data_IF_418513914590
#
_entry.id   IF_418513914590
#
_cell.length_a   1.000
_cell.length_b   1.000
_cell.length_c   1.000
_cell.angle_alpha   90.00
_cell.angle_beta   90.00
_cell.angle_gamma   90.00
#
_symmetry.space_group_name_H-M   'P 1'
#
loop_
_entity.id
_entity.type
_entity.pdbx_description
1 polymer ?
2 non-polymer ?
3 water ?
#
# COMPACT_ATOMS: atom_id res chain seq x y z
N UNK A 8 1.22 21.37 -0.98
CA UNK A 8 0.22 20.32 -1.30
C UNK A 8 -0.23 20.50 -2.75
N UNK A 9 -0.28 19.41 -3.51
CA UNK A 9 -0.77 19.47 -4.91
C UNK A 9 -1.61 18.24 -5.27
N UNK A 10 -2.65 18.40 -6.03
CA UNK A 10 -3.41 17.30 -6.62
C UNK A 10 -2.69 16.89 -7.89
N UNK A 11 -2.36 15.61 -8.00
CA UNK A 11 -1.68 15.14 -9.19
C UNK A 11 -2.69 14.98 -10.33
N UNK A 12 -2.31 15.30 -11.57
CA UNK A 12 -3.28 15.38 -12.67
C UNK A 12 -3.65 14.03 -13.31
N UNK A 13 -3.96 13.05 -12.47
CA UNK A 13 -4.67 11.88 -12.98
C UNK A 13 -6.04 12.31 -13.51
N UNK A 14 -6.60 11.53 -14.42
CA UNK A 14 -7.95 11.83 -14.88
C UNK A 14 -8.78 10.56 -14.88
N UNK A 15 -9.98 10.67 -14.32
CA UNK A 15 -10.98 9.64 -14.40
C UNK A 15 -10.85 8.52 -13.41
N UNK A 16 -10.16 8.72 -12.29
CA UNK A 16 -10.11 7.68 -11.28
C UNK A 16 -11.49 7.50 -10.65
N UNK A 17 -11.78 6.26 -10.24
CA UNK A 17 -13.03 5.92 -9.59
C UNK A 17 -12.71 5.01 -8.42
N UNK A 18 -12.77 5.56 -7.20
CA UNK A 18 -12.49 4.80 -5.97
C UNK A 18 -11.05 4.28 -5.98
N UNK A 19 -10.08 5.18 -6.11
CA UNK A 19 -8.68 4.75 -6.02
C UNK A 19 -8.40 4.19 -4.64
N UNK A 20 -7.58 3.13 -4.59
CA UNK A 20 -7.30 2.41 -3.36
C UNK A 20 -5.81 2.59 -3.03
N UNK A 21 -4.99 1.55 -3.19
CA UNK A 21 -3.58 1.70 -2.96
C UNK A 21 -2.88 2.51 -4.04
N UNK A 22 -1.71 3.04 -3.67
CA UNK A 22 -0.83 3.69 -4.62
C UNK A 22 0.61 3.38 -4.25
N UNK A 23 1.50 3.62 -5.21
CA UNK A 23 2.91 3.36 -5.04
C UNK A 23 3.69 4.45 -5.76
N UNK A 24 4.96 4.61 -5.38
CA UNK A 24 5.84 5.59 -6.03
C UNK A 24 7.20 4.94 -6.22
N UNK A 25 7.73 5.05 -7.44
CA UNK A 25 9.00 4.41 -7.79
C UNK A 25 10.19 5.32 -7.52
N UNK A 26 11.39 4.80 -7.80
CA UNK A 26 12.68 5.46 -7.58
C UNK A 26 12.92 6.65 -8.50
N UNK A 27 11.99 6.95 -9.42
CA UNK A 27 12.01 8.16 -10.25
C UNK A 27 10.81 9.07 -10.02
N UNK A 28 10.02 8.82 -8.98
CA UNK A 28 8.89 9.68 -8.68
C UNK A 28 7.65 9.43 -9.48
N UNK A 29 7.60 8.37 -10.30
CA UNK A 29 6.35 8.03 -10.96
C UNK A 29 5.40 7.42 -9.93
N UNK A 30 4.12 7.78 -10.05
CA UNK A 30 3.09 7.35 -9.12
C UNK A 30 2.15 6.39 -9.84
N UNK A 31 1.81 5.30 -9.16
CA UNK A 31 1.00 4.20 -9.68
C UNK A 31 -0.20 4.06 -8.77
N UNK A 32 -1.38 3.90 -9.36
CA UNK A 32 -2.63 3.86 -8.61
C UNK A 32 -3.41 2.62 -8.97
N UNK A 33 -3.94 1.95 -7.95
CA UNK A 33 -4.93 0.90 -8.15
C UNK A 33 -6.29 1.58 -8.27
N UNK A 34 -6.74 1.74 -9.51
CA UNK A 34 -7.97 2.47 -9.82
C UNK A 34 -9.10 1.44 -9.79
N UNK A 35 -9.53 1.13 -8.56
CA UNK A 35 -10.32 -0.07 -8.33
C UNK A 35 -11.63 -0.05 -9.09
N UNK A 36 -12.31 1.10 -9.10
CA UNK A 36 -13.61 1.20 -9.76
C UNK A 36 -13.56 1.13 -11.26
N UNK A 37 -12.37 1.25 -11.86
CA UNK A 37 -12.18 1.09 -13.29
C UNK A 37 -11.37 -0.14 -13.65
N UNK A 38 -11.10 -1.02 -12.69
CA UNK A 38 -10.41 -2.28 -12.99
C UNK A 38 -9.12 -2.06 -13.78
N UNK A 39 -8.29 -1.12 -13.31
CA UNK A 39 -7.09 -0.76 -14.04
C UNK A 39 -6.07 -0.18 -13.07
N UNK A 40 -4.82 -0.12 -13.54
CA UNK A 40 -3.72 0.50 -12.83
C UNK A 40 -3.17 1.62 -13.71
N UNK A 41 -3.07 2.81 -13.13
CA UNK A 41 -2.68 4.02 -13.84
C UNK A 41 -1.36 4.54 -13.30
N UNK A 42 -0.48 4.97 -14.18
CA UNK A 42 0.84 5.49 -13.86
C UNK A 42 0.95 6.93 -14.36
N UNK A 43 1.60 7.78 -13.56
CA UNK A 43 1.85 9.18 -13.92
C UNK A 43 3.30 9.48 -13.57
N UNK A 44 4.13 9.75 -14.58
CA UNK A 44 5.50 10.15 -14.32
C UNK A 44 5.54 11.55 -13.68
N UNK A 45 6.56 11.78 -12.87
CA UNK A 45 6.68 13.05 -12.16
C UNK A 45 6.64 14.22 -13.15
N UNK A 46 5.73 15.16 -12.90
CA UNK A 46 5.60 16.36 -13.69
C UNK A 46 4.90 16.19 -15.03
N UNK A 47 4.39 15.01 -15.35
CA UNK A 47 3.87 14.72 -16.69
C UNK A 47 2.43 15.18 -16.86
N UNK A 48 2.06 15.44 -18.12
CA UNK A 48 0.69 15.72 -18.55
C UNK A 48 0.06 14.51 -19.22
N UNK A 49 0.69 13.34 -19.04
CA UNK A 49 0.25 12.08 -19.61
C UNK A 49 0.15 11.03 -18.53
N UNK A 50 -0.98 10.31 -18.47
CA UNK A 50 -1.07 9.12 -17.63
C UNK A 50 -1.08 7.89 -18.53
N UNK A 51 -0.62 6.77 -17.98
CA UNK A 51 -0.53 5.51 -18.70
C UNK A 51 -1.37 4.46 -18.01
N UNK A 52 -2.26 3.80 -18.76
CA UNK A 52 -2.89 2.60 -18.25
C UNK A 52 -1.95 1.44 -18.53
N UNK A 53 -1.48 0.79 -17.47
CA UNK A 53 -0.52 -0.27 -17.64
C UNK A 53 -1.20 -1.52 -18.17
N UNK A 54 -0.45 -2.35 -18.94
CA UNK A 54 -1.02 -3.55 -19.58
C UNK A 54 -1.18 -4.75 -18.67
N UNK A 55 -1.81 -4.52 -17.53
CA UNK A 55 -2.39 -5.64 -16.77
C UNK A 55 -3.65 -6.06 -17.55
N UNK A 56 -4.06 -7.31 -17.39
CA UNK A 56 -5.24 -7.82 -18.11
C UNK A 56 -6.20 -8.49 -17.17
N UNK A 57 -7.48 -8.22 -17.34
CA UNK A 57 -8.51 -8.95 -16.65
C UNK A 57 -8.63 -8.66 -15.17
N UNK A 58 -8.33 -7.44 -14.74
CA UNK A 58 -8.42 -7.10 -13.33
C UNK A 58 -9.88 -6.98 -12.89
N UNK A 59 -10.12 -7.26 -11.61
CA UNK A 59 -11.45 -7.29 -11.03
C UNK A 59 -11.33 -6.77 -9.60
N UNK A 60 -11.67 -5.48 -9.46
CA UNK A 60 -11.52 -4.75 -8.21
C UNK A 60 -10.11 -4.84 -7.65
N UNK A 61 -9.11 -4.40 -8.40
CA UNK A 61 -7.73 -4.38 -7.89
C UNK A 61 -7.61 -3.35 -6.77
N UNK A 62 -6.93 -3.76 -5.68
CA UNK A 62 -6.91 -2.93 -4.50
C UNK A 62 -5.56 -2.31 -4.17
N UNK A 63 -4.47 -2.99 -4.48
CA UNK A 63 -3.16 -2.59 -4.04
C UNK A 63 -2.16 -2.66 -5.17
N UNK A 64 -1.17 -1.77 -5.12
CA UNK A 64 -0.09 -1.75 -6.08
C UNK A 64 1.23 -1.48 -5.37
N UNK A 65 2.28 -2.11 -5.89
CA UNK A 65 3.64 -1.91 -5.42
C UNK A 65 4.58 -1.97 -6.62
N UNK A 66 5.75 -1.35 -6.49
CA UNK A 66 6.72 -1.30 -7.59
C UNK A 66 8.11 -1.52 -7.00
N UNK A 67 8.89 -2.43 -7.60
CA UNK A 67 10.23 -2.72 -7.11
C UNK A 67 11.25 -1.80 -7.79
N UNK A 68 12.51 -1.95 -7.38
CA UNK A 68 13.58 -1.07 -7.85
C UNK A 68 13.86 -1.24 -9.35
N UNK A 69 13.48 -2.37 -9.92
CA UNK A 69 13.72 -2.58 -11.34
C UNK A 69 12.48 -2.32 -12.17
N UNK A 70 11.42 -1.81 -11.56
CA UNK A 70 10.27 -1.36 -12.29
C UNK A 70 9.18 -2.38 -12.48
N UNK A 71 9.32 -3.59 -11.95
CA UNK A 71 8.21 -4.52 -12.00
C UNK A 71 7.08 -3.98 -11.12
N UNK A 72 5.83 -4.17 -11.56
CA UNK A 72 4.66 -3.64 -10.88
C UNK A 72 3.81 -4.82 -10.42
N UNK A 73 3.38 -4.78 -9.16
CA UNK A 73 2.68 -5.89 -8.51
C UNK A 73 1.31 -5.38 -8.06
N UNK A 74 0.28 -6.18 -8.30
CA UNK A 74 -1.09 -5.75 -8.03
C UNK A 74 -1.87 -6.87 -7.36
N UNK A 75 -2.59 -6.51 -6.31
CA UNK A 75 -3.58 -7.43 -5.74
C UNK A 75 -4.87 -7.33 -6.54
N UNK A 76 -5.15 -8.41 -7.28
CA UNK A 76 -6.34 -8.48 -8.13
C UNK A 76 -7.44 -9.14 -7.32
N UNK A 77 -7.98 -8.35 -6.38
CA UNK A 77 -8.66 -8.87 -5.20
C UNK A 77 -9.74 -9.87 -5.55
N UNK A 78 -10.69 -9.49 -6.42
CA UNK A 78 -11.85 -10.35 -6.62
C UNK A 78 -11.58 -11.50 -7.57
N UNK A 79 -10.39 -11.55 -8.17
CA UNK A 79 -9.92 -12.74 -8.87
C UNK A 79 -9.01 -13.60 -8.00
N UNK A 80 -8.84 -13.23 -6.73
CA UNK A 80 -8.12 -14.09 -5.78
C UNK A 80 -6.72 -14.41 -6.28
N UNK A 81 -6.02 -13.37 -6.75
CA UNK A 81 -4.69 -13.56 -7.30
C UNK A 81 -3.89 -12.27 -7.16
N UNK A 82 -2.57 -12.42 -7.23
CA UNK A 82 -1.64 -11.31 -7.24
C UNK A 82 -0.89 -11.42 -8.55
N UNK A 83 -0.90 -10.33 -9.32
CA UNK A 83 -0.29 -10.32 -10.65
C UNK A 83 0.91 -9.39 -10.66
N UNK A 84 1.82 -9.66 -11.57
CA UNK A 84 3.05 -8.91 -11.73
C UNK A 84 3.22 -8.57 -13.20
N UNK A 85 3.49 -7.30 -13.48
CA UNK A 85 3.82 -6.84 -14.82
C UNK A 85 5.33 -6.76 -14.90
N UNK A 86 5.92 -7.62 -15.72
CA UNK A 86 7.36 -7.64 -15.90
C UNK A 86 7.80 -6.39 -16.63
N UNK A 87 8.80 -5.72 -16.06
CA UNK A 87 9.34 -4.50 -16.65
C UNK A 87 9.94 -4.82 -18.00
N UNK A 88 9.86 -3.90 -18.92
CA UNK A 88 10.50 -4.07 -20.25
C UNK A 88 9.65 -5.02 -21.12
N UNK A 89 9.41 -6.29 -20.77
CA UNK A 89 8.63 -7.20 -21.65
C UNK A 89 7.15 -6.81 -21.63
N UNK A 90 6.68 -6.21 -20.53
CA UNK A 90 5.26 -5.90 -20.32
C UNK A 90 4.39 -7.15 -20.43
N UNK A 91 4.91 -8.29 -20.02
CA UNK A 91 4.11 -9.50 -19.84
C UNK A 91 3.59 -9.58 -18.41
N UNK A 92 2.30 -9.87 -18.27
CA UNK A 92 1.72 -10.13 -16.97
C UNK A 92 1.88 -11.59 -16.61
N UNK A 93 2.32 -11.85 -15.37
CA UNK A 93 2.34 -13.19 -14.81
C UNK A 93 1.52 -13.19 -13.53
N UNK A 94 1.03 -14.36 -13.17
CA UNK A 94 0.34 -14.57 -11.91
C UNK A 94 1.35 -15.10 -10.91
N UNK A 95 1.52 -14.43 -9.78
CA UNK A 95 2.46 -14.93 -8.78
C UNK A 95 1.92 -16.22 -8.18
N UNK A 96 2.81 -17.15 -7.82
CA UNK A 96 2.39 -18.48 -7.39
C UNK A 96 1.96 -18.58 -5.92
N UNK A 97 1.07 -17.68 -5.52
CA UNK A 97 0.34 -17.88 -4.28
C UNK A 97 -0.61 -19.07 -4.45
N UNK A 98 -0.84 -19.77 -3.35
CA UNK A 98 -1.76 -20.88 -3.28
C UNK A 98 -2.86 -20.57 -2.28
N UNK A 99 -4.10 -20.75 -2.72
CA UNK A 99 -5.26 -20.69 -1.85
C UNK A 99 -5.37 -19.37 -1.09
N UNK A 100 -5.10 -18.27 -1.77
CA UNK A 100 -5.37 -16.96 -1.23
C UNK A 100 -6.69 -16.45 -1.78
N UNK A 101 -7.51 -15.93 -0.91
CA UNK A 101 -8.79 -15.36 -1.27
C UNK A 101 -8.77 -13.91 -0.84
N UNK A 102 -9.19 -13.03 -1.73
CA UNK A 102 -9.33 -11.60 -1.45
C UNK A 102 -8.04 -10.97 -0.96
N UNK A 103 -6.93 -11.12 -1.69
CA UNK A 103 -5.72 -10.35 -1.37
C UNK A 103 -6.01 -8.87 -1.57
N UNK A 104 -5.45 -8.05 -0.69
CA UNK A 104 -5.96 -6.68 -0.51
C UNK A 104 -4.81 -5.67 -0.55
N UNK A 105 -4.11 -5.46 0.56
CA UNK A 105 -2.94 -4.61 0.54
C UNK A 105 -1.73 -5.37 0.04
N UNK A 106 -0.74 -4.62 -0.48
CA UNK A 106 0.50 -5.23 -0.95
C UNK A 106 1.68 -4.33 -0.62
N UNK A 107 2.81 -4.96 -0.36
CA UNK A 107 4.10 -4.30 -0.25
C UNK A 107 5.16 -5.26 -0.76
N UNK A 108 6.27 -4.71 -1.26
CA UNK A 108 7.38 -5.50 -1.75
C UNK A 108 8.66 -4.98 -1.09
N UNK A 109 9.46 -5.88 -0.51
CA UNK A 109 10.67 -5.49 0.20
C UNK A 109 11.85 -5.39 -0.76
N UNK A 110 12.99 -4.99 -0.22
CA UNK A 110 14.15 -4.72 -1.05
C UNK A 110 14.69 -5.98 -1.71
N UNK A 111 14.32 -7.16 -1.21
CA UNK A 111 14.73 -8.43 -1.80
C UNK A 111 13.76 -8.90 -2.87
N UNK A 112 12.62 -8.24 -3.04
CA UNK A 112 11.60 -8.69 -3.98
C UNK A 112 10.55 -9.59 -3.36
N UNK A 113 10.59 -9.80 -2.06
CA UNK A 113 9.55 -10.58 -1.41
C UNK A 113 8.26 -9.78 -1.39
N UNK A 114 7.15 -10.48 -1.62
CA UNK A 114 5.82 -9.87 -1.71
C UNK A 114 5.06 -10.19 -0.44
N UNK A 115 4.42 -9.19 0.15
CA UNK A 115 3.61 -9.32 1.34
C UNK A 115 2.23 -8.79 1.03
N UNK A 116 1.19 -9.53 1.42
CA UNK A 116 -0.17 -9.08 1.20
C UNK A 116 -0.99 -9.25 2.46
N UNK A 117 -1.98 -8.37 2.66
CA UNK A 117 -3.08 -8.66 3.55
C UNK A 117 -4.18 -9.36 2.76
N UNK A 118 -5.01 -10.13 3.45
CA UNK A 118 -6.12 -10.77 2.76
C UNK A 118 -7.35 -10.71 3.65
N UNK A 119 -8.50 -10.52 3.00
CA UNK A 119 -9.74 -10.26 3.72
C UNK A 119 -10.58 -11.49 3.97
N UNK A 120 -10.18 -12.66 3.47
CA UNK A 120 -10.96 -13.85 3.75
C UNK A 120 -10.75 -14.32 5.19
N UNK A 121 -9.50 -14.34 5.63
CA UNK A 121 -9.16 -14.77 6.97
C UNK A 121 -8.30 -13.76 7.76
N UNK A 122 -8.15 -12.51 7.28
CA UNK A 122 -7.51 -11.45 8.07
C UNK A 122 -6.06 -11.74 8.39
N UNK A 123 -5.34 -12.37 7.46
CA UNK A 123 -3.94 -12.69 7.63
C UNK A 123 -3.05 -11.81 6.77
N UNK A 124 -1.76 -11.87 7.09
CA UNK A 124 -0.68 -11.39 6.26
C UNK A 124 0.07 -12.60 5.72
N UNK A 125 0.23 -12.63 4.40
CA UNK A 125 0.89 -13.71 3.69
C UNK A 125 2.12 -13.17 3.00
N UNK A 126 3.23 -13.88 3.15
CA UNK A 126 4.53 -13.55 2.59
C UNK A 126 4.86 -14.58 1.52
N UNK A 127 5.37 -14.11 0.37
CA UNK A 127 5.83 -14.99 -0.71
C UNK A 127 7.25 -14.59 -1.09
N UNK A 128 8.20 -15.43 -0.71
CA UNK A 128 9.59 -15.26 -1.10
C UNK A 128 9.76 -15.54 -2.58
N UNK B 4 0.88 -25.95 -2.29
CA UNK B 4 1.52 -24.80 -1.62
C UNK B 4 3.04 -24.78 -1.81
N UNK B 5 3.60 -23.60 -2.10
CA UNK B 5 5.10 -23.43 -2.13
C UNK B 5 5.63 -23.24 -0.70
N UNK B 6 6.83 -23.73 -0.41
CA UNK B 6 7.49 -23.46 0.89
C UNK B 6 7.82 -21.97 0.99
N UNK B 7 7.84 -21.27 -0.14
CA UNK B 7 8.09 -19.85 -0.14
C UNK B 7 6.92 -19.04 0.39
N UNK B 8 5.75 -19.64 0.54
CA UNK B 8 4.58 -18.93 1.04
C UNK B 8 4.38 -19.25 2.52
N UNK B 9 4.29 -18.21 3.34
CA UNK B 9 4.04 -18.40 4.75
C UNK B 9 3.07 -17.33 5.26
N UNK B 10 2.36 -17.68 6.31
CA UNK B 10 1.49 -16.75 7.03
C UNK B 10 2.32 -16.16 8.17
N UNK B 11 2.41 -14.85 8.24
CA UNK B 11 3.18 -14.21 9.30
C UNK B 11 2.36 -14.19 10.59
N UNK B 12 3.01 -14.36 11.74
CA UNK B 12 2.30 -14.53 13.02
C UNK B 12 1.81 -13.25 13.67
N UNK B 13 1.09 -12.44 12.89
CA UNK B 13 0.24 -11.40 13.46
C UNK B 13 -0.89 -12.07 14.25
N UNK B 14 -1.58 -11.26 15.06
CA UNK B 14 -2.53 -11.72 16.07
C UNK B 14 -3.80 -10.89 15.99
N UNK B 15 -4.93 -11.51 15.67
CA UNK B 15 -6.20 -10.84 15.86
C UNK B 15 -6.46 -9.65 14.98
N UNK B 16 -5.94 -9.66 13.76
CA UNK B 16 -6.24 -8.59 12.83
C UNK B 16 -7.72 -8.64 12.47
N UNK B 17 -8.27 -7.46 12.17
CA UNK B 17 -9.68 -7.32 11.82
C UNK B 17 -9.77 -6.42 10.60
N UNK B 18 -9.99 -7.02 9.44
CA UNK B 18 -10.09 -6.28 8.17
C UNK B 18 -8.82 -5.48 7.94
N UNK B 19 -7.66 -6.13 7.98
CA UNK B 19 -6.41 -5.41 7.71
C UNK B 19 -6.44 -4.83 6.30
N UNK B 20 -5.89 -3.63 6.15
CA UNK B 20 -5.95 -2.86 4.91
C UNK B 20 -4.55 -2.81 4.30
N UNK B 21 -3.94 -1.63 4.23
CA UNK B 21 -2.60 -1.53 3.71
C UNK B 21 -1.57 -2.12 4.66
N UNK B 22 -0.41 -2.43 4.08
CA UNK B 22 0.75 -2.86 4.85
C UNK B 22 2.01 -2.27 4.21
N UNK B 23 3.08 -2.31 4.98
CA UNK B 23 4.36 -1.76 4.58
C UNK B 23 5.48 -2.65 5.12
N UNK B 24 6.65 -2.53 4.52
CA UNK B 24 7.81 -3.29 4.98
C UNK B 24 9.01 -2.35 4.95
N UNK B 25 9.84 -2.41 6.01
CA UNK B 25 11.03 -1.59 6.08
C UNK B 25 12.27 -2.39 5.67
N UNK B 26 13.42 -1.73 5.67
CA UNK B 26 14.63 -2.42 5.19
C UNK B 26 15.21 -3.36 6.22
N UNK B 27 14.66 -3.39 7.42
CA UNK B 27 14.96 -4.42 8.41
C UNK B 27 14.02 -5.61 8.28
N UNK B 28 13.10 -5.61 7.32
CA UNK B 28 12.17 -6.70 7.16
C UNK B 28 10.99 -6.67 8.09
N UNK B 29 10.82 -5.62 8.89
CA UNK B 29 9.65 -5.52 9.73
C UNK B 29 8.45 -5.15 8.86
N UNK B 30 7.30 -5.75 9.17
CA UNK B 30 6.06 -5.58 8.43
C UNK B 30 5.07 -4.83 9.30
N UNK B 31 4.45 -3.80 8.73
CA UNK B 31 3.54 -2.89 9.40
C UNK B 31 2.17 -3.02 8.76
N UNK B 32 1.10 -3.08 9.56
CA UNK B 32 -0.25 -3.30 9.05
C UNK B 32 -1.20 -2.26 9.60
N UNK B 33 -1.99 -1.66 8.71
CA UNK B 33 -3.12 -0.81 9.10
C UNK B 33 -4.27 -1.74 9.46
N UNK B 34 -4.45 -1.97 10.75
CA UNK B 34 -5.43 -2.94 11.25
C UNK B 34 -6.74 -2.19 11.51
N UNK B 35 -7.46 -1.96 10.42
CA UNK B 35 -8.58 -1.02 10.39
C UNK B 35 -9.60 -1.31 11.47
N UNK B 36 -10.00 -2.57 11.59
CA UNK B 36 -11.06 -2.95 12.50
C UNK B 36 -10.69 -2.90 13.97
N UNK B 37 -9.41 -2.72 14.28
CA UNK B 37 -8.94 -2.52 15.64
C UNK B 37 -8.37 -1.13 15.87
N UNK B 38 -8.51 -0.21 14.91
CA UNK B 38 -8.06 1.16 15.10
C UNK B 38 -6.60 1.22 15.59
N UNK B 39 -5.73 0.46 14.92
CA UNK B 39 -4.34 0.41 15.34
C UNK B 39 -3.45 0.07 14.17
N UNK B 40 -2.17 0.35 14.35
CA UNK B 40 -1.11 -0.08 13.44
C UNK B 40 -0.23 -1.05 14.20
N UNK B 41 -0.04 -2.25 13.66
CA UNK B 41 0.80 -3.25 14.29
C UNK B 41 2.04 -3.46 13.43
N UNK B 42 3.13 -3.82 14.09
CA UNK B 42 4.43 -4.08 13.48
C UNK B 42 4.94 -5.43 13.92
N UNK B 43 5.42 -6.24 12.99
CA UNK B 43 6.03 -7.53 13.33
C UNK B 43 7.48 -7.47 12.85
N UNK B 44 8.42 -7.49 13.79
CA UNK B 44 9.82 -7.56 13.42
C UNK B 44 10.11 -8.89 12.73
N UNK B 45 11.10 -8.88 11.85
CA UNK B 45 11.41 -10.10 11.10
C UNK B 45 11.78 -11.22 12.06
N UNK B 46 11.11 -12.37 11.91
CA UNK B 46 11.35 -13.51 12.75
C UNK B 46 10.63 -13.51 14.09
N UNK B 47 9.99 -12.42 14.47
CA UNK B 47 9.28 -12.37 15.75
C UNK B 47 7.97 -13.15 15.67
N UNK B 48 7.57 -13.67 16.79
CA UNK B 48 6.22 -14.28 16.95
C UNK B 48 5.28 -13.37 17.75
N UNK B 49 5.76 -12.21 18.19
CA UNK B 49 4.94 -11.23 18.95
C UNK B 49 4.89 -9.93 18.18
N UNK B 50 3.70 -9.56 17.70
CA UNK B 50 3.53 -8.27 17.05
C UNK B 50 3.55 -7.16 18.09
N UNK B 51 3.83 -5.96 17.63
CA UNK B 51 3.90 -4.76 18.46
C UNK B 51 2.86 -3.75 18.00
N UNK B 52 2.00 -3.31 18.91
CA UNK B 52 1.09 -2.22 18.60
C UNK B 52 1.86 -0.90 18.74
N UNK B 53 1.87 -0.12 17.66
CA UNK B 53 2.62 1.13 17.66
C UNK B 53 1.88 2.21 18.42
N UNK B 54 2.62 3.20 18.95
CA UNK B 54 2.02 4.24 19.81
C UNK B 54 1.37 5.40 19.05
N UNK B 55 0.53 5.07 18.06
CA UNK B 55 -0.46 6.03 17.61
C UNK B 55 -1.59 6.09 18.63
N UNK B 56 -2.31 7.21 18.68
CA UNK B 56 -3.49 7.31 19.51
C UNK B 56 -4.63 7.89 18.71
N UNK B 57 -5.84 7.52 19.10
CA UNK B 57 -7.03 8.14 18.57
C UNK B 57 -7.33 7.84 17.11
N UNK B 58 -6.90 6.69 16.59
CA UNK B 58 -7.20 6.36 15.20
C UNK B 58 -8.65 5.91 15.07
N UNK B 59 -9.21 6.17 13.89
CA UNK B 59 -10.56 5.74 13.50
C UNK B 59 -10.49 5.25 12.05
N UNK B 60 -10.40 3.94 11.90
CA UNK B 60 -10.38 3.28 10.59
C UNK B 60 -9.10 3.58 9.81
N UNK B 61 -7.94 3.27 10.36
CA UNK B 61 -6.70 3.44 9.60
C UNK B 61 -6.69 2.50 8.40
N UNK B 62 -6.36 3.04 7.22
CA UNK B 62 -6.46 2.26 5.99
C UNK B 62 -5.15 2.04 5.27
N UNK B 63 -4.12 2.81 5.56
CA UNK B 63 -2.87 2.69 4.85
C UNK B 63 -1.73 3.03 5.77
N UNK B 64 -0.58 2.39 5.52
CA UNK B 64 0.64 2.66 6.28
C UNK B 64 1.83 2.69 5.32
N UNK B 65 2.78 3.56 5.65
CA UNK B 65 4.04 3.66 4.93
C UNK B 65 5.14 3.93 5.94
N UNK B 66 6.37 3.56 5.60
CA UNK B 66 7.51 3.75 6.50
C UNK B 66 8.67 4.31 5.67
N UNK B 67 9.20 5.48 6.05
CA UNK B 67 10.25 6.16 5.31
C UNK B 67 11.61 5.61 5.67
N UNK B 68 12.64 6.12 5.00
CA UNK B 68 13.99 5.60 5.21
C UNK B 68 14.60 6.04 6.51
N UNK B 69 13.95 6.90 7.27
CA UNK B 69 14.38 7.22 8.61
C UNK B 69 13.60 6.47 9.68
N UNK B 70 12.67 5.60 9.28
CA UNK B 70 11.87 4.84 10.22
C UNK B 70 10.64 5.54 10.74
N UNK B 71 10.32 6.71 10.22
CA UNK B 71 9.05 7.33 10.57
C UNK B 71 7.92 6.51 9.92
N UNK B 72 6.80 6.39 10.64
CA UNK B 72 5.66 5.60 10.19
C UNK B 72 4.50 6.55 9.94
N UNK B 73 3.85 6.41 8.79
CA UNK B 73 2.76 7.27 8.39
C UNK B 73 1.50 6.43 8.25
N UNK B 74 0.39 6.93 8.77
CA UNK B 74 -0.89 6.22 8.68
C UNK B 74 -1.95 7.16 8.15
N UNK B 75 -2.79 6.66 7.26
CA UNK B 75 -4.01 7.35 6.87
C UNK B 75 -5.10 7.04 7.90
N UNK B 76 -5.43 8.04 8.71
CA UNK B 76 -6.44 7.89 9.75
C UNK B 76 -7.77 8.32 9.13
N UNK B 77 -8.26 7.44 8.26
CA UNK B 77 -9.29 7.82 7.28
C UNK B 77 -10.48 8.54 7.88
N UNK B 78 -11.08 7.99 8.93
CA UNK B 78 -12.36 8.52 9.44
C UNK B 78 -12.13 9.64 10.43
N UNK B 79 -10.88 10.07 10.63
CA UNK B 79 -10.57 11.35 11.32
C UNK B 79 -10.05 12.33 10.26
N UNK B 80 -10.11 11.99 8.97
CA UNK B 80 -9.73 12.92 7.91
C UNK B 80 -8.34 13.52 8.14
N UNK B 81 -7.37 12.65 8.44
CA UNK B 81 -6.02 13.14 8.72
C UNK B 81 -5.00 12.04 8.43
N UNK B 82 -3.75 12.47 8.27
CA UNK B 82 -2.61 11.58 8.14
C UNK B 82 -1.69 11.87 9.31
N UNK B 83 -1.28 10.81 10.04
CA UNK B 83 -0.46 10.95 11.23
C UNK B 83 0.91 10.33 10.96
N UNK B 84 1.95 11.07 11.32
CA UNK B 84 3.33 10.61 11.28
C UNK B 84 3.78 10.30 12.70
N UNK B 85 4.32 9.11 12.90
CA UNK B 85 4.94 8.71 14.16
C UNK B 85 6.44 8.84 13.97
N UNK B 86 7.06 9.79 14.67
CA UNK B 86 8.48 10.01 14.53
C UNK B 86 9.28 8.90 15.18
N UNK B 87 10.30 8.43 14.45
CA UNK B 87 11.16 7.35 14.95
C UNK B 87 11.82 7.71 16.29
N UNK B 88 11.89 6.75 17.19
CA UNK B 88 12.59 6.86 18.50
C UNK B 88 11.79 7.68 19.51
N UNK B 89 11.49 8.93 19.17
CA UNK B 89 10.74 9.82 20.10
C UNK B 89 9.31 9.33 20.25
N UNK B 90 8.73 8.75 19.19
CA UNK B 90 7.32 8.40 19.16
C UNK B 90 6.41 9.63 19.29
N UNK B 91 6.90 10.80 18.92
CA UNK B 91 6.02 11.94 18.77
C UNK B 91 5.06 11.70 17.61
N UNK B 92 3.80 12.03 17.81
CA UNK B 92 2.82 12.01 16.73
C UNK B 92 2.65 13.41 16.16
N UNK B 93 2.73 13.50 14.83
CA UNK B 93 2.60 14.77 14.12
C UNK B 93 1.48 14.58 13.11
N UNK B 94 0.49 15.45 13.16
CA UNK B 94 -0.54 15.44 12.12
C UNK B 94 0.00 16.21 10.92
N UNK B 95 0.12 15.57 9.75
CA UNK B 95 0.72 16.21 8.60
C UNK B 95 -0.18 17.34 8.10
N UNK B 96 0.41 18.42 7.60
CA UNK B 96 -0.33 19.63 7.22
C UNK B 96 -1.04 19.57 5.87
N UNK B 97 -1.78 18.49 5.64
CA UNK B 97 -2.71 18.46 4.52
C UNK B 97 -3.82 19.47 4.79
N UNK B 98 -4.32 20.06 3.71
CA UNK B 98 -5.42 21.02 3.78
C UNK B 98 -6.61 20.45 3.02
N UNK B 99 -7.79 20.52 3.64
CA UNK B 99 -9.05 20.21 2.97
C UNK B 99 -9.09 18.78 2.42
N UNK B 100 -8.50 17.84 3.14
CA UNK B 100 -8.57 16.43 2.74
C UNK B 100 -9.64 15.71 3.55
N UNK B 101 -10.37 14.82 2.88
CA UNK B 101 -11.41 13.99 3.47
C UNK B 101 -11.16 12.54 3.06
N UNK B 102 -11.20 11.64 4.04
CA UNK B 102 -11.06 10.21 3.81
C UNK B 102 -9.79 9.86 3.04
N UNK B 103 -8.59 10.31 3.50
CA UNK B 103 -7.36 9.81 2.89
C UNK B 103 -7.35 8.31 3.13
N UNK B 104 -6.86 7.56 2.15
CA UNK B 104 -7.08 6.12 2.09
C UNK B 104 -5.76 5.38 1.91
N UNK B 105 -5.26 5.32 0.69
CA UNK B 105 -3.95 4.73 0.46
C UNK B 105 -2.84 5.74 0.70
N UNK B 106 -1.65 5.23 0.99
CA UNK B 106 -0.49 6.09 1.23
C UNK B 106 0.77 5.43 0.71
N UNK B 107 1.70 6.29 0.27
CA UNK B 107 3.04 5.89 -0.09
C UNK B 107 3.96 7.06 0.20
N UNK B 108 5.22 6.76 0.49
CA UNK B 108 6.24 7.78 0.71
C UNK B 108 7.39 7.50 -0.23
N UNK B 109 7.96 8.55 -0.81
CA UNK B 109 9.09 8.40 -1.72
C UNK B 109 10.42 8.59 -0.98
N UNK B 110 11.51 8.47 -1.75
CA UNK B 110 12.84 8.50 -1.16
C UNK B 110 13.14 9.83 -0.47
N UNK B 111 12.53 10.92 -0.95
CA UNK B 111 12.75 12.22 -0.36
C UNK B 111 11.86 12.47 0.86
N UNK B 112 10.95 11.56 1.17
CA UNK B 112 10.03 11.76 2.27
C UNK B 112 8.72 12.40 1.88
N UNK B 113 8.48 12.60 0.60
CA UNK B 113 7.22 13.17 0.14
C UNK B 113 6.13 12.12 0.29
N UNK B 114 4.98 12.55 0.80
CA UNK B 114 3.86 11.69 1.09
C UNK B 114 2.81 11.85 0.02
N UNK B 115 2.27 10.72 -0.45
CA UNK B 115 1.24 10.68 -1.48
C UNK B 115 0.07 9.87 -0.93
N UNK B 116 -1.16 10.36 -1.12
CA UNK B 116 -2.33 9.66 -0.66
C UNK B 116 -3.38 9.60 -1.75
N UNK B 117 -4.20 8.55 -1.71
CA UNK B 117 -5.47 8.56 -2.43
C UNK B 117 -6.56 9.04 -1.49
N UNK B 118 -7.63 9.58 -2.06
CA UNK B 118 -8.74 9.98 -1.21
C UNK B 118 -10.04 9.70 -1.95
N UNK B 119 -10.97 9.12 -1.22
CA UNK B 119 -12.22 8.63 -1.78
C UNK B 119 -13.26 9.74 -2.00
N UNK B 120 -13.20 10.84 -1.23
CA UNK B 120 -14.21 11.90 -1.35
C UNK B 120 -14.30 12.40 -2.78
N UNK B 121 -13.14 12.64 -3.40
CA UNK B 121 -13.10 13.21 -4.73
C UNK B 121 -12.22 12.44 -5.71
N UNK B 122 -11.84 11.21 -5.40
CA UNK B 122 -11.17 10.32 -6.35
C UNK B 122 -9.86 10.90 -6.89
N UNK B 123 -9.06 11.48 -5.99
CA UNK B 123 -7.83 12.13 -6.36
C UNK B 123 -6.64 11.51 -5.64
N UNK B 124 -5.48 11.78 -6.21
CA UNK B 124 -4.18 11.56 -5.59
C UNK B 124 -3.60 12.90 -5.21
N UNK B 125 -3.21 13.03 -3.94
CA UNK B 125 -2.69 14.27 -3.38
C UNK B 125 -1.27 14.03 -2.89
N UNK B 126 -0.37 14.96 -3.22
CA UNK B 126 1.04 14.92 -2.84
C UNK B 126 1.31 16.02 -1.81
N UNK B 127 2.08 15.74 -0.76
CA UNK B 127 2.50 16.76 0.24
C UNK B 127 4.03 16.75 0.36
#
# INVERSE_FOLDING_TARGET
>A
GSHMSNNQTVLPFDGLNYPEGLAVDTQGAVYVADRGNNRVVKLAAGSKTQTVLPFTGLNDPDGVAVDNSGNVYVTDTDNNRVVKLEAESNNQVVLPFTDITAPWGIAVDEAGTVYVTEHNTNQVVKLL
>B
GSHMSNNQTVLPFDGLNYPEGLAVDTQGAVYVADRGNNRVVKLAAGSKTQTVLPFTGLNDPDGVAVDNSGNVYVTDTDNNRVVKLEAESNNQVVLPFTDITAPWGIAVDEAGTVYVTEHNTNQVVKLL
#
